data_IF_245205841431
#
_entry.id   IF_245205841431
#
_cell.length_a   1.000
_cell.length_b   1.000
_cell.length_c   1.000
_cell.angle_alpha   90.00
_cell.angle_beta   90.00
_cell.angle_gamma   90.00
#
_symmetry.space_group_name_H-M   'P 1'
#
loop_
_entity.id
_entity.type
_entity.pdbx_description
1 polymer ?
#
# COMPACT_ATOMS: atom_id res chain seq x y z
N UNK A 1 -13.85 3.16 -7.83
CA UNK A 1 -13.85 1.65 -8.55
C UNK A 1 -14.06 1.65 -9.95
N UNK A 2 -13.59 1.10 -10.75
CA UNK A 2 -12.56 -0.08 -10.38
C UNK A 2 -11.13 0.64 -10.32
N UNK A 3 -10.94 2.00 -10.67
CA UNK A 3 -9.72 2.73 -10.39
C UNK A 3 -9.14 3.12 -9.41
N UNK A 4 -8.04 2.72 -8.05
CA UNK A 4 -8.13 3.28 -7.10
C UNK A 4 -6.98 4.46 -7.19
N UNK A 5 -7.20 5.16 -5.85
CA UNK A 5 -6.00 7.00 -6.26
C UNK A 5 -4.62 5.79 -6.08
N UNK A 6 -3.74 6.95 -7.06
CA UNK A 6 -2.39 6.46 -7.00
C UNK A 6 -1.18 7.82 -5.82
N UNK A 7 -0.94 7.98 -7.02
CA UNK A 7 -0.69 9.93 -6.77
C UNK A 7 -0.91 10.24 -5.22
N UNK A 8 -2.77 10.41 -5.86
CA UNK A 8 -3.21 11.27 -4.35
C UNK A 8 -3.61 10.37 -3.43
N UNK A 9 -3.26 9.18 -3.51
CA UNK A 9 -3.35 8.60 -2.04
C UNK A 9 -2.03 8.57 -1.43
N UNK A 10 -1.03 8.45 -2.20
CA UNK A 10 0.76 8.57 -1.74
C UNK A 10 0.33 9.76 -0.75
N UNK A 11 0.19 11.00 -1.59
CA UNK A 11 -0.22 12.21 -1.27
C UNK A 11 -1.10 12.26 0.66
N UNK A 12 -2.23 11.87 0.24
CA UNK A 12 -2.63 11.67 1.68
C UNK A 12 -2.17 10.84 2.68
N UNK A 13 -1.66 10.36 2.23
CA UNK A 13 -1.25 9.38 3.78
C UNK A 13 0.06 9.99 3.94
N UNK A 14 0.97 10.70 3.54
CA UNK A 14 2.08 11.59 4.05
C UNK A 14 1.83 12.75 4.34
N UNK A 15 0.42 13.36 4.30
CA UNK A 15 -0.04 14.34 5.14
C UNK A 15 -0.87 14.01 6.56
N UNK A 16 -1.15 12.48 6.72
CA UNK A 16 -1.45 11.98 7.77
C UNK A 16 -2.93 12.08 7.33
N UNK A 17 -3.15 11.49 6.32
CA UNK A 17 -5.13 11.39 5.71
C UNK A 17 -5.28 9.93 5.63
N UNK A 18 -5.97 9.38 6.70
CA UNK A 18 -6.32 7.57 6.45
C UNK A 18 -6.96 7.93 4.94
N UNK A 19 -6.79 6.59 4.42
CA UNK A 19 -7.41 6.54 2.74
C UNK A 19 -7.95 4.97 3.37
N UNK A 20 -9.21 4.42 2.52
CA UNK A 20 -10.09 3.83 2.53
C UNK A 20 -10.16 3.15 1.34
N UNK A 21 -9.85 1.89 0.68
CA UNK A 21 -9.96 1.13 -0.37
C UNK A 21 -10.45 -0.09 -0.47
N UNK A 22 -11.12 -0.24 -1.51
CA UNK A 22 -11.73 -1.82 -2.08
C UNK A 22 -10.18 -2.56 -3.24
N UNK A 23 -9.54 -3.43 -3.10
CA UNK A 23 -8.72 -3.95 -3.90
C UNK A 23 -9.27 -4.60 -4.96
N UNK A 24 -9.01 -4.64 -6.07
CA UNK A 24 -9.92 -5.22 -7.21
C UNK A 24 -8.40 -6.23 -7.93
N UNK A 25 -8.52 -6.25 -8.89
CA UNK A 25 -7.80 -7.54 -9.60
C UNK A 25 -6.80 -6.78 -10.65
N UNK A 26 -7.08 -5.78 -10.96
CA UNK A 26 -6.15 -4.86 -12.29
C UNK A 26 -5.06 -4.57 -11.28
N UNK A 27 -4.39 -3.74 -12.49
CA UNK A 27 -2.76 -3.04 -11.51
C UNK A 27 -3.53 -1.94 -11.05
N UNK A 28 -4.55 -1.23 -12.04
CA UNK A 28 -4.88 0.05 -11.13
C UNK A 28 -5.71 0.14 -10.28
N UNK A 29 -6.31 -1.34 -9.98
CA UNK A 29 -7.51 -1.56 -8.60
C UNK A 29 -6.44 -1.81 -7.21
N UNK A 30 -5.48 -2.05 -7.32
CA UNK A 30 -4.65 -2.50 -6.58
C UNK A 30 -2.95 -1.36 -5.51
N UNK A 31 -3.48 -0.32 -6.23
CA UNK A 31 -2.06 0.24 -6.03
C UNK A 31 -2.24 1.14 -4.63
N UNK A 32 -3.83 1.31 -4.25
CA UNK A 32 -3.64 1.74 -2.82
C UNK A 32 -3.69 0.63 -1.60
N UNK A 33 -4.19 -0.33 -2.47
CA UNK A 33 -4.04 -1.67 -1.21
C UNK A 33 -2.61 -1.46 -0.74
N UNK A 34 -1.87 -1.72 -1.90
CA UNK A 34 -0.34 -1.61 -1.50
C UNK A 34 0.14 -0.72 -0.90
N UNK A 35 -0.23 0.32 -1.45
CA UNK A 35 0.35 1.86 -0.65
C UNK A 35 -0.06 1.41 1.43
N UNK A 36 -1.07 0.98 0.87
CA UNK A 36 -2.09 0.62 2.76
C UNK A 36 -1.00 -0.39 3.31
N UNK A 37 -0.57 -1.32 2.17
CA UNK A 37 0.07 -2.79 3.01
C UNK A 37 1.69 -2.10 3.63
N UNK A 38 2.15 -1.43 2.69
CA UNK A 38 3.54 -0.49 2.82
C UNK A 38 3.43 0.07 4.24
N UNK A 39 2.70 0.88 4.20
CA UNK A 39 2.15 1.70 5.40
C UNK A 39 1.70 1.04 6.83
N UNK A 40 1.52 -0.29 6.93
CA UNK A 40 0.90 -0.83 7.76
C UNK A 40 -0.63 -0.45 8.40
N UNK A 41 -1.38 -0.18 7.32
CA UNK A 41 -2.27 0.36 7.78
C UNK A 41 -3.45 -0.94 5.94
N UNK A 42 -3.38 -2.27 6.79
CA UNK A 42 -4.09 -3.13 6.10
C UNK A 42 -5.64 -3.55 6.33
N UNK A 43 -5.97 -2.66 7.91
CA UNK A 43 -6.94 -3.08 8.19
C UNK A 43 -8.03 -2.14 7.32
N UNK A 44 -7.48 -1.10 6.43
CA UNK A 44 -8.12 -0.41 5.30
C UNK A 44 -8.24 -0.62 4.20
N UNK A 45 -7.99 -2.10 3.94
CA UNK A 45 -7.75 -2.63 2.52
C UNK A 45 -9.40 -3.46 2.27
N UNK A 46 -10.31 -3.16 1.68
CA UNK A 46 -11.69 -4.08 1.79
C UNK A 46 -11.45 -4.99 0.16
N UNK A 47 -12.56 -5.39 0.46
CA UNK A 47 -12.41 -6.98 -1.02
C UNK A 47 -13.74 -7.11 -1.23
N UNK A 48 -14.90 -6.12 -0.75
CA UNK A 48 -16.04 -5.97 -1.63
C UNK A 48 -16.51 -4.65 -0.95
N UNK A 49 -17.80 -4.28 -1.77
CA UNK A 49 -18.60 -2.98 -1.79
C UNK A 49 -18.86 -2.98 -0.57
N UNK A 50 -19.73 -4.00 -0.09
CA UNK A 50 -20.64 -4.04 0.94
C UNK A 50 -19.38 -3.83 2.22
N UNK A 51 -18.09 -4.52 2.54
CA UNK A 51 -17.44 -3.99 3.70
C UNK A 51 -16.48 -2.50 3.14
N UNK A 52 -16.39 -2.48 1.94
CA UNK A 52 -16.08 -0.66 2.12
C UNK A 52 -17.26 0.27 2.35
N UNK A 53 -18.29 0.16 2.11
CA UNK A 53 -19.74 1.01 2.90
C UNK A 53 -19.62 0.79 4.29
N UNK A 54 -19.61 -0.66 4.77
CA UNK A 54 -19.59 -1.04 6.31
C UNK A 54 -18.47 -0.15 7.03
N UNK A 55 -17.27 0.11 7.10
CA UNK A 55 -16.13 0.64 7.51
C UNK A 55 -16.27 1.56 7.46
N UNK A 56 -16.07 2.46 6.36
CA UNK A 56 -16.74 3.66 5.80
C UNK A 56 -17.80 4.54 7.27
N UNK A 57 -18.52 4.11 6.98
CA UNK A 57 -19.70 4.41 8.02
C UNK A 57 -19.10 4.45 9.93
N UNK A 58 -18.79 2.96 10.06
CA UNK A 58 -18.02 2.63 11.23
C UNK A 58 -17.32 3.99 11.42
N UNK A 59 -15.99 3.90 10.55
CA UNK A 59 -15.30 5.27 11.38
C UNK A 59 -15.76 6.50 11.05
N UNK A 60 -17.17 6.58 10.33
CA UNK A 60 -17.74 8.17 10.25
C UNK A 60 -18.53 7.99 11.99
N UNK A 61 -18.70 6.92 12.30
CA UNK A 61 -19.67 7.24 13.41
C UNK A 61 -18.74 6.80 14.70
N UNK A 62 -17.72 6.29 14.57
CA UNK A 62 -16.29 6.21 15.49
C UNK A 62 -15.31 6.89 16.00
N UNK A 63 -15.52 8.34 16.21
CA UNK A 63 -14.30 8.88 16.53
C UNK A 63 -12.79 8.43 17.18
N UNK A 64 -13.14 7.99 18.07
CA UNK A 64 -12.04 7.32 18.52
C UNK A 64 -11.34 6.26 18.02
N UNK A 65 -12.00 5.29 17.15
CA UNK A 65 -11.29 4.56 16.10
C UNK A 65 -10.78 5.33 15.02
N UNK A 66 -11.11 6.23 14.03
CA UNK A 66 -10.44 6.96 12.97
C UNK A 66 -9.18 7.75 14.10
N UNK A 67 -9.29 8.55 15.48
CA UNK A 67 -8.47 8.84 15.88
C UNK A 67 -7.19 7.98 16.16
N UNK A 68 -7.24 6.44 16.31
CA UNK A 68 -6.34 5.42 16.24
C UNK A 68 -5.63 5.09 15.51
N UNK A 69 -6.44 4.95 13.95
CA UNK A 69 -5.70 5.06 13.16
C UNK A 69 -5.14 5.85 12.41
N UNK A 70 -5.62 7.23 12.37
CA UNK A 70 -4.51 8.18 12.18
C UNK A 70 -3.23 8.41 13.10
N UNK A 71 -3.45 8.16 14.37
CA UNK A 71 -2.58 8.00 15.43
C UNK A 71 -1.04 7.36 14.70
N UNK A 72 -1.64 5.95 14.35
CA UNK A 72 -0.87 4.71 13.91
C UNK A 72 -0.21 5.54 12.27
N UNK A 73 -1.13 6.06 11.92
CA UNK A 73 -0.75 6.61 10.60
C UNK A 73 0.83 7.31 10.86
N UNK A 74 0.49 8.45 11.70
CA UNK A 74 1.71 9.14 12.02
C UNK A 74 2.83 8.54 12.44
N UNK A 75 2.94 7.70 13.23
CA UNK A 75 4.11 6.81 13.77
C UNK A 75 4.60 5.87 12.80
N UNK A 76 4.04 5.23 11.73
CA UNK A 76 3.88 4.54 10.96
C UNK A 76 4.99 5.18 9.38
N UNK A 77 4.08 6.75 9.44
CA UNK A 77 5.42 7.14 8.44
C UNK A 77 6.57 7.17 8.53
N UNK A 78 6.89 7.42 9.70
CA UNK A 78 8.70 7.33 9.97
C UNK A 78 9.07 6.22 10.15
N UNK A 79 8.21 4.81 10.42
CA UNK A 79 8.81 3.33 10.87
C UNK A 79 8.45 2.52 9.62
N UNK A 80 7.50 2.67 9.06
CA UNK A 80 7.46 1.55 7.89
C UNK A 80 8.01 2.00 6.60
N UNK A 81 8.64 0.64 5.46
CA UNK A 81 9.11 1.18 4.28
C UNK A 81 7.86 2.12 3.70
N UNK A 82 7.11 2.66 3.16
CA UNK A 82 6.57 3.00 2.51
C UNK A 82 7.16 4.54 2.35
N UNK A 83 7.76 5.38 3.16
CA UNK A 83 8.50 6.57 2.37
C UNK A 83 9.67 6.63 2.87
N UNK A 84 10.46 5.47 3.18
CA UNK A 84 11.71 4.84 3.25
C UNK A 84 12.50 4.63 2.07
N UNK A 85 12.78 6.28 1.59
CA UNK A 85 13.73 6.11 0.03
C UNK A 85 14.87 5.06 0.11
N UNK A 86 15.38 5.16 1.03
CA UNK A 86 16.75 4.16 0.72
C UNK A 86 16.62 2.93 1.18
N UNK A 87 15.17 2.57 1.95
CA UNK A 87 15.06 1.08 1.41
C UNK A 87 14.40 0.50 -0.34
N UNK A 88 13.58 1.18 -0.51
CA UNK A 88 12.93 1.83 -2.10
C UNK A 88 14.01 1.33 -2.73
N UNK A 89 15.34 2.14 -2.90
CA UNK A 89 16.28 2.11 -3.55
C UNK A 89 16.95 0.95 -3.59
N UNK A 90 17.52 0.23 -2.25
CA UNK A 90 18.06 -0.72 -2.49
C UNK A 90 17.23 -2.50 -2.44
N UNK A 91 15.95 -2.08 -2.28
CA UNK A 91 15.41 -3.18 -3.23
C UNK A 91 15.38 -3.09 -4.91
N UNK A 92 15.05 -2.02 -5.50
CA UNK A 92 14.98 -1.89 -6.40
C UNK A 92 16.59 -1.91 -7.26
N UNK A 93 17.57 -1.84 -6.79
CA UNK A 93 19.06 -2.26 -7.08
C UNK A 93 18.91 -3.83 -6.84
N UNK A 94 18.16 -4.46 -6.08
CA UNK A 94 18.23 -6.22 -5.42
C UNK A 94 17.47 -6.65 -6.77
N UNK A 95 16.57 -5.87 -7.16
CA UNK A 95 15.37 -6.62 -8.07
C UNK A 95 16.08 -6.41 -9.34
N UNK A 96 17.40 -5.53 -9.67
CA UNK A 96 17.41 -5.18 -11.07
C UNK A 96 18.47 -6.14 -11.17
N UNK A 97 19.40 -6.51 -10.21
CA UNK A 97 20.26 -7.26 -10.06
C UNK A 97 20.06 -8.55 -10.35
N UNK A 98 18.86 -9.53 -9.94
CA UNK A 98 18.37 -10.38 -10.07
C UNK A 98 17.65 -10.96 -11.20
N UNK A 99 17.14 -9.65 -11.74
CA UNK A 99 16.77 -9.69 -13.47
C UNK A 99 17.59 -9.91 -13.88
N UNK A 100 19.20 -8.77 -14.05
CA UNK A 100 19.97 -9.44 -14.46
C UNK A 100 20.67 -11.11 -14.63
N UNK A 101 20.80 -11.58 -13.56
CA UNK A 101 21.16 -12.85 -13.13
C UNK A 101 20.69 -13.99 -14.11
N UNK A 102 19.03 -13.27 -13.71
CA UNK A 102 18.09 -14.78 -14.61
C UNK A 102 18.63 -14.35 -16.23
N UNK A 103 18.42 -13.34 -16.48
CA UNK A 103 18.97 -12.89 -18.01
C UNK A 103 19.93 -13.99 -18.21
N UNK A 104 21.49 -13.64 -17.83
CA UNK A 104 22.18 -14.35 -17.86
C UNK A 104 22.59 -16.03 -17.67
N UNK A 105 21.41 -16.02 -17.04
CA UNK A 105 21.55 -18.13 -17.10
C UNK A 105 20.05 -18.35 -17.93
N UNK A 106 19.41 -17.65 -18.55
CA UNK A 106 18.89 -17.72 -19.54
C UNK A 106 17.40 -18.28 -19.07
N UNK A 107 16.90 -18.14 -17.83
CA UNK A 107 15.99 -18.38 -17.29
C UNK A 107 14.66 -17.59 -17.62
N UNK A 108 13.50 -18.48 -17.64
CA UNK A 108 11.89 -17.66 -18.04
C UNK A 108 11.96 -16.62 -17.49
N UNK A 109 10.75 -16.08 -17.74
CA UNK A 109 10.71 -14.94 -16.94
C UNK A 109 9.93 -14.91 -15.86
N UNK A 110 9.42 -14.41 -14.53
CA UNK A 110 8.72 -15.06 -13.57
C UNK A 110 8.93 -14.20 -12.38
N UNK A 111 8.03 -13.86 -11.50
CA UNK A 111 7.81 -13.00 -10.35
C UNK A 111 9.53 -12.71 -9.57
N UNK A 112 9.73 -11.97 -9.06
CA UNK A 112 11.18 -11.84 -8.29
C UNK A 112 10.68 -11.13 -7.08
N UNK A 113 10.95 -11.95 -5.77
CA UNK A 113 10.64 -11.66 -4.24
C UNK A 113 11.66 -11.10 -4.14
N UNK A 114 11.13 -9.72 -3.47
CA UNK A 114 12.70 -8.97 -2.63
C UNK A 114 12.39 -8.89 -0.92
N UNK A 115 13.08 -9.45 -0.28
CA UNK A 115 13.27 -9.85 1.17
C UNK A 115 14.02 -8.76 1.73
#
# INVERSE_FOLDING_TARGET
FPYTGHTTASDALWVGLPVLTRIGKSFASRVSASLLNAIGLSELVTNSEKEYEDLAIELAKNPPKLKEIKNKLKNNRNTKPLFNTQIFARNMEKAYSLMYERYLKNLPLDNIEIN
#
